data_IF_700996663129
#
_entry.id   IF_700996663129
#
_cell.length_a   1.000
_cell.length_b   1.000
_cell.length_c   1.000
_cell.angle_alpha   90.00
_cell.angle_beta   90.00
_cell.angle_gamma   90.00
#
_symmetry.space_group_name_H-M   'P 1'
#
loop_
_entity.id
_entity.type
_entity.pdbx_description
1 polymer ?
#
# COMPACT_ATOMS: atom_id res chain seq x y z
N UNK A 1 -15.16 -30.98 -4.56
CA UNK A 1 -15.12 -29.87 -4.92
C UNK A 1 -15.05 -29.15 -4.18
N UNK A 2 -14.47 -28.01 -3.52
CA UNK A 2 -15.18 -27.02 -2.65
C UNK A 2 -16.14 -25.60 -2.89
N UNK A 3 -16.91 -25.04 -2.75
CA UNK A 3 -17.61 -24.65 -3.05
C UNK A 3 -16.95 -23.37 -3.28
N UNK A 4 -16.85 -22.01 -4.63
CA UNK A 4 -16.20 -21.09 -4.77
C UNK A 4 -16.23 -19.78 -3.45
N UNK A 5 -15.39 -19.71 -3.05
CA UNK A 5 -15.32 -18.70 -2.29
C UNK A 5 -15.05 -16.96 -2.69
N UNK A 6 -15.86 -15.72 -2.15
CA UNK A 6 -15.13 -14.70 -2.38
C UNK A 6 -13.83 -14.32 -3.02
N UNK A 7 -12.85 -15.16 -2.22
CA UNK A 7 -11.05 -15.18 -2.64
C UNK A 7 -11.06 -15.81 -4.03
N UNK A 8 -11.46 -16.42 -4.43
CA UNK A 8 -11.40 -17.33 -5.43
C UNK A 8 -12.16 -16.16 -6.52
N UNK A 9 -12.80 -15.78 -6.42
CA UNK A 9 -13.30 -15.14 -7.38
C UNK A 9 -12.65 -14.11 -7.53
N UNK A 10 -12.48 -13.00 -6.41
CA UNK A 10 -10.97 -11.83 -6.61
C UNK A 10 -10.24 -12.18 -7.74
N UNK A 11 -9.53 -13.34 -7.40
CA UNK A 11 -8.13 -13.76 -7.52
C UNK A 11 -8.62 -14.67 -9.60
N UNK A 12 -9.63 -14.59 -10.03
CA UNK A 12 -9.68 -15.52 -11.27
C UNK A 12 -9.22 -14.64 -12.24
N UNK A 13 -9.04 -13.34 -12.46
CA UNK A 13 -8.87 -12.66 -13.58
C UNK A 13 -7.61 -12.75 -13.43
N UNK A 14 -6.78 -12.21 -12.46
CA UNK A 14 -5.44 -12.97 -12.36
C UNK A 14 -4.80 -14.32 -12.81
N UNK A 15 -5.54 -15.14 -12.45
CA UNK A 15 -5.21 -16.64 -12.33
C UNK A 15 -5.36 -16.86 -14.05
N UNK A 16 -6.28 -16.49 -14.33
CA UNK A 16 -6.54 -16.45 -15.92
C UNK A 16 -5.52 -15.66 -17.09
N UNK A 17 -5.02 -14.64 -16.68
CA UNK A 17 -3.68 -13.76 -17.37
C UNK A 17 -2.81 -14.95 -17.34
N UNK A 18 -2.40 -15.51 -15.71
CA UNK A 18 -1.48 -16.57 -15.59
C UNK A 18 -1.40 -17.22 -16.97
N UNK A 19 -2.54 -17.87 -16.70
CA UNK A 19 -2.66 -19.22 -17.72
C UNK A 19 -2.54 -18.84 -19.29
N UNK A 20 -2.72 -17.50 -19.63
CA UNK A 20 -2.45 -17.10 -21.02
C UNK A 20 -1.13 -16.75 -21.07
N UNK A 21 -0.31 -16.74 -19.96
CA UNK A 21 1.51 -16.68 -19.90
C UNK A 21 1.54 -14.25 -20.17
N UNK A 22 0.65 -14.12 -19.43
CA UNK A 22 0.18 -12.87 -19.93
C UNK A 22 1.04 -12.09 -18.68
N UNK A 23 1.37 -12.69 -17.98
CA UNK A 23 2.33 -13.06 -16.57
C UNK A 23 3.57 -12.84 -16.19
N UNK A 24 4.18 -13.02 -17.08
CA UNK A 24 5.75 -13.73 -17.61
C UNK A 24 6.53 -12.66 -17.08
N UNK A 25 6.63 -11.43 -16.74
CA UNK A 25 7.25 -10.37 -16.42
C UNK A 25 7.03 -10.29 -14.76
N UNK A 26 6.34 -11.18 -14.17
CA UNK A 26 6.25 -11.34 -12.58
C UNK A 26 6.89 -11.69 -11.97
N UNK A 27 8.10 -11.39 -11.14
CA UNK A 27 9.44 -12.00 -10.26
C UNK A 27 8.76 -12.19 -8.68
N UNK A 28 8.60 -13.72 -8.52
CA UNK A 28 7.92 -14.59 -8.15
C UNK A 28 9.57 -14.84 -6.88
N UNK A 29 8.96 -14.86 -5.80
CA UNK A 29 9.59 -15.59 -4.55
C UNK A 29 9.08 -15.56 -3.84
N UNK A 30 9.42 -16.66 -2.97
CA UNK A 30 8.81 -16.62 -1.19
C UNK A 30 9.16 -15.61 -0.31
N UNK A 31 10.06 -14.77 -0.56
CA UNK A 31 10.67 -13.36 0.20
C UNK A 31 9.62 -12.16 0.40
N UNK A 32 8.63 -11.89 -1.32
CA UNK A 32 7.69 -11.14 -1.49
C UNK A 32 6.67 -11.00 -1.21
N UNK A 33 6.49 -9.92 -0.41
CA UNK A 33 5.44 -9.41 -0.10
C UNK A 33 4.47 -8.26 -0.61
N UNK A 34 4.98 -7.77 -1.70
CA UNK A 34 4.67 -6.86 -2.95
C UNK A 34 4.50 -7.77 -4.24
N UNK A 35 3.68 -6.77 -5.50
CA UNK A 35 3.58 -7.02 -6.45
C UNK A 35 5.00 -6.60 -7.25
N UNK A 36 5.30 -7.74 -7.77
CA UNK A 36 6.78 -6.93 -8.29
C UNK A 36 7.17 -7.73 -9.80
N UNK A 37 7.68 -6.98 -10.97
CA UNK A 37 7.86 -7.15 -12.16
C UNK A 37 8.98 -6.97 -12.32
N UNK A 38 9.41 -7.60 -13.91
CA UNK A 38 10.88 -7.59 -14.30
C UNK A 38 10.65 -6.24 -15.51
N UNK A 39 11.28 -5.05 -15.41
CA UNK A 39 10.90 -4.32 -15.81
C UNK A 39 12.98 -3.65 -17.20
N UNK A 40 12.73 -3.48 -18.14
CA UNK A 40 13.28 -3.54 -19.20
C UNK A 40 13.87 -2.02 -18.97
N UNK A 41 14.97 -1.53 -18.66
CA UNK A 41 15.35 0.14 -18.92
C UNK A 41 16.53 0.23 -19.22
N UNK A 42 16.60 1.56 -20.19
CA UNK A 42 17.66 2.02 -20.93
C UNK A 42 18.24 2.71 -19.83
N UNK A 43 19.38 2.53 -19.58
CA UNK A 43 20.77 3.57 -18.69
C UNK A 43 21.84 4.03 -19.03
N UNK A 44 22.23 5.31 -19.45
CA UNK A 44 23.33 5.28 -20.16
C UNK A 44 23.69 4.35 -21.55
N UNK A 45 22.32 4.13 -22.44
CA UNK A 45 22.81 3.39 -23.14
C UNK A 45 22.99 2.03 -23.15
N UNK A 46 22.87 1.59 -22.09
CA UNK A 46 22.76 0.42 -22.12
C UNK A 46 21.01 -0.45 -21.50
N UNK A 47 21.24 -1.59 -21.55
CA UNK A 47 19.49 -2.21 -21.57
C UNK A 47 19.90 -2.71 -20.34
N UNK A 48 19.35 -2.73 -18.87
CA UNK A 48 19.41 -2.99 -17.66
C UNK A 48 18.29 -3.64 -17.21
N UNK A 49 17.87 -4.94 -16.53
CA UNK A 49 16.31 -5.21 -15.78
C UNK A 49 16.72 -4.86 -14.33
N UNK A 50 15.04 -4.38 -14.47
CA UNK A 50 15.20 -3.73 -13.30
C UNK A 50 13.52 -4.81 -12.30
N UNK A 51 13.64 -4.22 -10.84
CA UNK A 51 12.66 -5.12 -10.32
C UNK A 51 12.15 -3.78 -9.96
N UNK A 52 10.26 -3.80 -10.35
CA UNK A 52 9.76 -2.35 -10.32
C UNK A 52 8.68 -3.32 -9.10
N UNK A 53 8.47 -2.93 -7.84
CA UNK A 53 7.80 -3.02 -7.24
C UNK A 53 6.29 -2.28 -6.59
N UNK A 54 4.93 -2.76 -6.43
CA UNK A 54 4.18 -2.00 -6.10
C UNK A 54 2.87 -2.69 -4.83
N UNK A 55 3.01 -1.52 -3.81
CA UNK A 55 2.83 -2.60 -2.96
C UNK A 55 1.30 -1.77 -2.31
N UNK A 56 0.82 -2.12 -1.86
CA UNK A 56 -0.94 -1.30 -1.17
C UNK A 56 -0.79 -1.65 -0.36
N UNK A 57 -1.60 -1.18 1.02
CA UNK A 57 -1.89 -1.58 2.70
C UNK A 57 -3.03 -0.97 2.88
N UNK A 58 -4.04 -1.41 3.61
CA UNK A 58 -4.73 -1.24 4.35
C UNK A 58 -4.75 -0.93 5.89
N UNK A 59 -4.80 0.05 6.68
CA UNK A 59 -5.02 0.73 7.90
C UNK A 59 -6.21 0.88 8.52
N UNK A 60 -7.30 0.53 8.05
CA UNK A 60 -8.32 1.09 8.59
C UNK A 60 -9.12 1.00 9.97
N UNK A 61 -9.00 0.15 10.48
CA UNK A 61 -9.20 0.11 12.13
C UNK A 61 -8.52 0.76 13.02
N UNK A 62 -6.91 0.70 12.89
CA UNK A 62 -6.23 1.05 13.98
C UNK A 62 -6.13 3.01 13.84
N UNK A 63 -6.05 3.21 12.48
CA UNK A 63 -6.33 4.37 12.04
C UNK A 63 -8.08 5.47 12.62
N UNK A 64 -8.76 4.43 12.78
CA UNK A 64 -9.69 5.26 13.43
C UNK A 64 -9.95 5.21 14.71
N UNK A 65 -8.80 4.51 15.38
CA UNK A 65 -8.48 4.20 16.92
C UNK A 65 -7.98 5.11 17.60
N UNK A 66 -6.58 5.30 17.07
CA UNK A 66 -5.10 6.20 17.22
C UNK A 66 -4.73 6.68 15.03
N UNK A 67 -5.39 7.97 15.05
CA UNK A 67 -5.20 8.15 13.95
C UNK A 67 -3.89 8.86 12.93
N UNK A 68 -3.13 8.79 14.00
CA UNK A 68 -1.86 9.39 13.92
C UNK A 68 -1.07 8.24 13.48
N UNK A 69 -1.02 7.54 14.57
CA UNK A 69 0.00 6.17 14.47
C UNK A 69 -0.90 5.05 13.67
N UNK A 70 -1.80 4.94 13.41
CA UNK A 70 -2.73 4.10 12.55
C UNK A 70 -2.17 4.84 10.83
N UNK A 71 -2.26 5.86 10.90
CA UNK A 71 -2.17 6.15 9.28
C UNK A 71 -0.35 6.57 8.81
N UNK A 72 0.20 6.17 10.03
CA UNK A 72 1.76 6.58 10.36
C UNK A 72 2.12 5.06 9.46
N UNK A 73 2.05 4.10 10.48
CA UNK A 73 1.93 2.53 10.38
C UNK A 73 1.49 2.11 8.97
N UNK A 74 0.28 2.25 8.01
CA UNK A 74 -0.25 1.84 6.83
C UNK A 74 1.05 2.74 6.24
N UNK A 75 1.62 4.01 5.97
CA UNK A 75 2.66 3.62 5.12
C UNK A 75 3.77 3.20 5.68
N UNK A 76 4.24 2.75 7.01
CA UNK A 76 5.04 2.18 7.49
C UNK A 76 5.43 0.75 6.62
N UNK A 77 4.04 0.12 6.66
CA UNK A 77 3.38 -1.55 6.17
C UNK A 77 4.20 -1.33 5.03
N UNK A 78 3.63 -0.58 3.90
CA UNK A 78 3.69 -0.50 2.71
C UNK A 78 5.11 -0.37 2.06
N UNK A 79 6.05 0.56 3.03
CA UNK A 79 7.39 0.49 2.76
C UNK A 79 8.38 -0.72 3.38
N UNK A 80 8.21 -1.49 3.91
CA UNK A 80 9.10 -2.38 4.47
C UNK A 80 8.77 -3.30 3.77
N UNK A 81 7.64 -3.67 3.04
CA UNK A 81 7.24 -5.00 2.62
C UNK A 81 8.10 -5.13 1.31
N UNK A 82 8.26 -3.90 0.26
CA UNK A 82 8.74 -4.05 -1.21
C UNK A 82 10.71 -3.84 -0.06
N UNK A 83 10.83 -3.11 0.62
CA UNK A 83 12.45 -2.89 1.51
C UNK A 83 12.70 -4.76 1.52
N UNK A 84 11.95 -5.42 2.66
CA UNK A 84 12.11 -6.92 2.43
C UNK A 84 12.51 -7.78 1.27
N UNK A 85 11.81 -7.08 -0.04
CA UNK A 85 12.17 -7.32 -0.99
C UNK A 85 13.16 -6.95 -1.59
N UNK A 86 14.39 -6.06 -1.14
CA UNK A 86 15.44 -5.72 -1.53
C UNK A 86 15.08 -4.50 -2.39
N UNK A 87 14.23 -4.04 -2.95
CA UNK A 87 13.66 -2.66 -3.64
C UNK A 87 13.43 -1.31 -2.26
N UNK A 88 14.77 -0.38 -3.45
CA UNK A 88 14.06 0.85 -2.81
C UNK A 88 12.65 1.80 -2.64
N UNK A 89 12.02 2.31 -2.25
CA UNK A 89 10.81 2.82 -1.79
C UNK A 89 10.94 4.64 -2.85
N UNK A 90 10.41 4.83 -3.54
CA UNK A 90 10.61 6.16 -4.12
C UNK A 90 9.59 7.39 -4.17
N UNK A 91 8.01 6.40 -3.85
CA UNK A 91 7.03 7.09 -4.24
C UNK A 91 5.46 6.62 -3.75
N UNK A 92 4.84 7.48 -2.58
CA UNK A 92 4.43 7.13 -1.93
C UNK A 92 2.72 7.52 -2.32
N UNK A 93 2.03 6.87 -2.22
CA UNK A 93 0.34 7.19 -2.43
C UNK A 93 -0.57 7.01 -1.40
N UNK A 94 -1.67 7.92 -1.13
CA UNK A 94 -2.88 8.22 -0.43
C UNK A 94 -3.66 7.86 -0.51
N UNK A 95 -4.87 6.99 0.03
CA UNK A 95 -6.07 7.05 -0.57
C UNK A 95 -7.30 6.81 0.61
N UNK A 96 -7.97 7.79 1.21
CA UNK A 96 -9.07 7.49 2.06
C UNK A 96 -10.29 8.14 1.85
N UNK A 97 -11.56 7.30 2.44
CA UNK A 97 -12.90 7.01 2.79
C UNK A 97 -12.74 7.55 4.26
N UNK A 98 -13.71 8.83 4.20
CA UNK A 98 -14.05 9.80 5.78
C UNK A 98 -15.36 9.81 5.49
N UNK A 99 -15.95 10.50 6.96
CA UNK A 99 -16.92 11.11 7.29
C UNK A 99 -16.72 12.71 7.03
N UNK A 100 -17.31 13.76 6.85
CA UNK A 100 -17.29 14.83 6.13
C UNK A 100 -16.53 15.37 7.82
N UNK A 101 -15.22 15.90 7.49
CA UNK A 101 -14.91 16.66 8.89
C UNK A 101 -15.21 17.73 9.61
N UNK A 102 -15.99 18.74 8.32
CA UNK A 102 -16.87 19.42 9.02
C UNK A 102 -18.09 19.18 9.96
N UNK A 103 -18.65 17.61 10.57
CA UNK A 103 -19.47 17.26 10.65
C UNK A 103 -19.41 17.81 12.64
N UNK A 104 -20.51 17.80 13.12
CA UNK A 104 -20.21 18.37 14.34
C UNK A 104 -20.23 17.54 15.56
N UNK A 105 -18.91 17.97 16.78
CA UNK A 105 -18.79 16.52 17.51
C UNK A 105 -19.55 16.06 18.16
N UNK A 106 -21.31 17.47 18.57
CA UNK A 106 -22.41 16.38 18.81
C UNK A 106 -23.08 15.60 17.96
N UNK A 107 -22.88 15.43 16.42
CA UNK A 107 -23.16 14.40 15.75
C UNK A 107 -22.01 12.77 16.10
N UNK A 108 -20.82 12.98 16.39
CA UNK A 108 -19.97 11.77 16.61
C UNK A 108 -20.83 10.87 17.22
N UNK A 109 -20.49 9.32 16.40
CA UNK A 109 -21.39 8.17 16.94
C UNK A 109 -20.67 7.69 18.31
N UNK A 110 -21.54 7.33 19.06
CA UNK A 110 -21.13 6.56 20.56
C UNK A 110 -19.85 6.17 20.02
N UNK A 111 -18.45 6.12 21.47
CA UNK A 111 -17.55 4.95 20.94
C UNK A 111 -16.49 5.69 19.70
N UNK A 112 -16.88 6.28 18.88
CA UNK A 112 -15.82 6.84 17.76
C UNK A 112 -15.27 8.17 17.98
N UNK A 113 -14.03 8.46 17.59
CA UNK A 113 -13.42 9.72 16.96
C UNK A 113 -14.16 11.03 16.61
N UNK A 114 -13.92 12.23 16.71
CA UNK A 114 -14.88 13.00 15.71
C UNK A 114 -14.39 12.89 14.32
N UNK A 115 -15.05 12.70 12.84
CA UNK A 115 -14.28 12.74 11.55
C UNK A 115 -13.40 13.79 11.60
N UNK A 116 -13.59 15.07 12.18
CA UNK A 116 -12.44 16.15 12.15
C UNK A 116 -10.88 15.42 12.33
N UNK A 117 -11.01 15.12 13.95
CA UNK A 117 -10.00 14.09 14.83
C UNK A 117 -9.33 13.11 13.63
N UNK A 118 -9.84 12.47 13.23
CA UNK A 118 -9.31 11.51 12.57
C UNK A 118 -8.66 12.23 11.29
N UNK A 119 -9.15 12.43 10.72
CA UNK A 119 -8.99 13.28 8.80
C UNK A 119 -7.77 14.10 9.48
N UNK A 120 -7.78 14.86 10.10
CA UNK A 120 -6.30 15.53 10.61
C UNK A 120 -4.93 15.37 11.28
N UNK A 121 -5.59 14.25 12.36
CA UNK A 121 -4.47 13.22 12.55
C UNK A 121 -3.61 12.48 11.84
N UNK A 122 -4.87 11.47 11.47
CA UNK A 122 -4.40 10.55 10.21
C UNK A 122 -3.19 11.20 8.94
N UNK A 123 -3.93 12.58 8.59
CA UNK A 123 -3.10 13.11 7.43
C UNK A 123 -1.55 13.75 7.84
N UNK A 124 -1.56 14.13 9.27
CA UNK A 124 -0.59 14.50 9.99
C UNK A 124 0.85 13.33 10.28
N UNK A 125 -0.07 11.88 10.42
CA UNK A 125 0.77 10.61 11.01
C UNK A 125 1.60 10.06 9.71
N UNK A 126 0.65 10.05 8.33
CA UNK A 126 1.13 9.56 7.21
C UNK A 126 2.05 10.16 6.86
N UNK A 127 2.07 11.61 6.58
CA UNK A 127 3.01 12.77 6.62
C UNK A 127 4.23 12.47 7.26
N UNK A 128 4.18 12.30 8.32
CA UNK A 128 5.06 12.62 9.50
C UNK A 128 6.36 11.40 9.01
N UNK A 129 5.68 9.87 8.86
CA UNK A 129 6.57 8.94 8.47
C UNK A 129 7.08 9.08 7.10
N UNK A 130 6.69 9.57 6.18
CA UNK A 130 7.25 9.92 4.96
C UNK A 130 8.04 11.11 4.81
N UNK A 131 7.97 12.28 6.58
CA UNK A 131 9.23 12.94 5.51
C UNK A 131 10.27 12.63 7.03
N UNK A 132 10.06 11.68 7.40
CA UNK A 132 11.28 11.01 8.66
C UNK A 132 12.53 10.62 7.36
N UNK A 133 11.86 9.68 6.68
CA UNK A 133 13.03 9.21 5.75
C UNK A 133 12.67 10.07 4.00
N UNK A 134 12.01 10.64 4.04
CA UNK A 134 12.32 11.59 2.82
C UNK A 134 11.91 11.05 1.71
N UNK A 135 10.33 10.37 1.87
CA UNK A 135 9.42 10.00 0.72
C UNK A 135 8.35 10.81 0.57
N UNK A 136 8.47 11.19 -0.94
CA UNK A 136 7.40 12.14 -0.95
C UNK A 136 5.78 11.50 -1.32
N UNK A 137 4.68 11.70 -1.02
CA UNK A 137 3.23 11.37 -1.32
C UNK A 137 3.02 12.41 -2.53
N UNK A 138 2.91 11.77 -3.30
CA UNK A 138 3.10 12.22 -5.11
C UNK A 138 1.28 12.50 -5.31
N UNK A 139 0.60 11.62 -4.63
CA UNK A 139 -0.71 11.40 -4.86
C UNK A 139 -1.26 11.23 -3.98
N UNK A 140 -2.65 11.92 -3.36
CA UNK A 140 -3.52 11.90 -2.51
C UNK A 140 -4.32 12.05 -3.16
N UNK A 141 -5.82 11.24 -2.56
CA UNK A 141 -7.16 11.08 -2.67
C UNK A 141 -8.17 10.82 -1.49
N UNK A 142 -9.10 11.89 -1.28
CA UNK A 142 -9.88 11.54 -0.11
C UNK A 142 -11.07 12.10 -0.22
N UNK A 143 -11.82 10.77 -0.17
CA UNK A 143 -13.30 10.42 -0.35
C UNK A 143 -14.41 11.00 0.77
N UNK A 144 -14.89 11.78 0.65
CA UNK A 144 -15.62 11.91 1.75
C UNK A 144 -17.63 11.59 1.42
N UNK A 145 -17.54 10.58 2.54
CA UNK A 145 -19.10 9.95 2.19
C UNK A 145 -19.82 9.65 3.70
N UNK A 146 -20.92 9.36 4.12
CA UNK A 146 -21.55 9.06 5.27
C UNK A 146 -21.37 7.49 5.82
N UNK A 147 -20.94 6.56 4.67
CA UNK A 147 -21.05 5.23 4.22
C UNK A 147 -19.34 5.02 5.08
N UNK A 148 -18.48 6.21 5.23
CA UNK A 148 -17.47 5.76 6.39
C UNK A 148 -17.26 6.01 7.42
N UNK A 149 -18.39 6.69 8.07
CA UNK A 149 -18.18 7.35 9.08
C UNK A 149 -18.34 6.10 10.00
N UNK A 150 -18.97 4.89 9.53
CA UNK A 150 -18.66 3.88 10.62
C UNK A 150 -17.55 2.96 10.65
N UNK A 151 -16.86 3.23 9.23
CA UNK A 151 -15.66 2.46 9.46
C UNK A 151 -15.37 3.38 7.92
N UNK A 152 -13.76 4.02 8.51
CA UNK A 152 -12.98 4.62 7.72
C UNK A 152 -11.79 3.89 7.05
N UNK A 153 -12.01 4.52 5.67
CA UNK A 153 -10.96 3.79 4.53
C UNK A 153 -9.25 4.57 4.76
N UNK A 154 -8.57 3.98 5.43
CA UNK A 154 -7.18 3.92 4.67
C UNK A 154 -6.05 3.35 4.53
N UNK A 155 -6.04 3.49 2.75
CA UNK A 155 -5.24 2.69 2.26
C UNK A 155 -3.68 3.73 1.85
N UNK A 156 -2.54 2.92 2.17
CA UNK A 156 -1.10 3.66 1.60
C UNK A 156 -0.84 2.81 0.04
N UNK A 157 -0.50 3.04 -0.39
CA UNK A 157 0.31 2.60 -1.86
C UNK A 157 1.96 3.13 -2.00
N UNK A 158 2.65 2.25 -2.58
CA UNK A 158 4.32 2.38 -2.72
C UNK A 158 4.20 1.94 -4.23
N UNK A 159 5.40 2.93 -4.77
CA UNK A 159 5.96 2.30 -5.77
C UNK A 159 7.87 2.05 -5.21
N UNK A 160 8.67 0.98 -5.43
CA UNK A 160 9.47 1.14 -5.14
C UNK A 160 10.60 0.58 -6.51
N UNK A 161 12.00 0.36 -6.99
CA UNK A 161 12.59 0.16 -7.75
C UNK A 161 14.02 -0.19 -6.99
N UNK A 162 14.71 -1.14 -8.13
CA UNK A 162 15.66 -1.73 -7.91
C UNK A 162 16.33 -2.64 -8.95
N UNK A 163 17.81 -2.74 -9.39
CA UNK A 163 18.67 -2.72 -10.62
C UNK A 163 18.23 -4.70 -10.06
N UNK A 164 17.96 -5.47 -11.06
CA UNK A 164 17.76 -6.92 -10.73
C UNK A 164 18.34 -7.41 -10.01
N UNK A 165 20.09 -6.93 -10.89
CA UNK A 165 21.48 -7.38 -10.40
C UNK A 165 21.35 -7.20 -8.85
N UNK A 166 20.96 -6.56 -8.49
CA UNK A 166 21.78 -5.74 -6.71
C UNK A 166 20.89 -6.67 -5.90
N UNK A 167 19.34 -7.49 -6.32
CA UNK A 167 18.76 -8.20 -5.57
C UNK A 167 19.25 -9.74 -5.40
N UNK A 168 19.96 -9.77 -3.97
CA UNK A 168 20.54 -10.97 -3.62
C UNK A 168 19.53 -11.58 -2.86
N UNK A 169 18.67 -12.69 -3.37
CA UNK A 169 18.07 -13.80 -2.40
C UNK A 169 18.96 -15.37 -1.77
N UNK A 170 18.50 -15.55 -0.77
CA UNK A 170 19.31 -16.67 0.06
C UNK A 170 17.86 -17.39 0.33
N UNK A 171 18.28 -18.67 -0.18
CA UNK A 171 17.05 -20.02 0.51
C UNK A 171 17.94 -20.07 1.94
N UNK A 172 17.23 -20.12 3.12
CA UNK A 172 17.34 -20.75 4.11
C UNK A 172 18.33 -22.20 4.04
N UNK A 173 19.26 -22.32 4.86
CA UNK A 173 19.98 -23.87 4.77
C UNK A 173 19.29 -24.32 5.80
N UNK A 174 19.17 -25.61 6.22
CA UNK A 174 18.58 -26.27 7.49
C UNK A 174 19.83 -26.24 8.50
#
# INVERSE_FOLDING_TARGET
PRPMSLMDIAVMGMKELRRQGLLDDLDESDEINACSIIVPAEIDGQVEEWLVMFKNETHNHPTEIEPFGGAATCLGGCIRDPLSGRVYVYQAMRLTGSGDPRQSVADTLPGKLPQRKITTAAAAGYSSYGNQIGLATGKVTEVYANEFIAKRMEIGAVIGAAPRRNVVRKQPQP
#
